data_IF_881440798365
#
_entry.id   IF_881440798365
#
_cell.length_a   1.000
_cell.length_b   1.000
_cell.length_c   1.000
_cell.angle_alpha   90.00
_cell.angle_beta   90.00
_cell.angle_gamma   90.00
#
_symmetry.space_group_name_H-M   'P 1'
#
loop_
_entity.id
_entity.type
_entity.pdbx_description
1 polymer ?
#
# COMPACT_ATOMS: atom_id res chain seq x y z
N UNK A 1 -30.98 37.40 -27.64
CA UNK A 1 -30.77 36.37 -27.26
C UNK A 1 -29.19 35.73 -27.18
N UNK A 2 -28.43 35.92 -28.13
CA UNK A 2 -26.94 35.09 -28.19
C UNK A 2 -26.17 35.81 -26.58
N UNK A 3 -26.62 36.45 -26.10
CA UNK A 3 -25.61 36.73 -24.67
C UNK A 3 -25.93 36.12 -23.75
N UNK A 4 -26.84 35.53 -23.68
CA UNK A 4 -27.64 35.08 -22.48
C UNK A 4 -27.55 33.47 -22.28
N UNK A 5 -27.18 32.80 -23.74
CA UNK A 5 -26.97 31.39 -24.38
C UNK A 5 -25.20 31.66 -23.43
N UNK A 6 -24.64 32.73 -24.41
CA UNK A 6 -23.09 32.41 -24.28
C UNK A 6 -22.57 32.29 -22.79
N UNK A 7 -23.33 32.94 -22.15
CA UNK A 7 -23.24 32.84 -20.27
C UNK A 7 -23.46 31.91 -19.67
N UNK A 8 -24.59 31.02 -20.22
CA UNK A 8 -24.92 29.75 -19.84
C UNK A 8 -24.35 28.41 -20.29
N UNK A 9 -23.63 28.59 -20.87
CA UNK A 9 -22.52 27.60 -22.01
C UNK A 9 -21.27 27.99 -20.41
N UNK A 10 -20.57 29.26 -20.48
CA UNK A 10 -19.67 29.15 -19.83
C UNK A 10 -19.64 28.60 -18.49
N UNK A 11 -21.26 28.64 -17.91
CA UNK A 11 -21.43 28.41 -16.79
C UNK A 11 -21.55 26.74 -16.77
N UNK A 12 -22.01 25.90 -17.61
CA UNK A 12 -21.93 24.56 -17.83
C UNK A 12 -20.48 24.22 -17.87
N UNK A 13 -19.45 24.85 -18.70
CA UNK A 13 -17.89 24.35 -18.92
C UNK A 13 -17.44 24.88 -17.56
N UNK A 14 -17.74 25.78 -16.63
CA UNK A 14 -17.50 25.70 -14.96
C UNK A 14 -17.65 24.93 -14.30
N UNK A 15 -18.89 24.11 -14.39
CA UNK A 15 -19.39 23.58 -13.29
C UNK A 15 -19.26 21.26 -13.45
N UNK A 16 -18.86 21.13 -14.82
CA UNK A 16 -18.15 19.99 -15.74
C UNK A 16 -16.82 19.85 -14.77
N UNK A 17 -16.14 21.00 -14.47
CA UNK A 17 -14.41 20.81 -14.81
C UNK A 17 -13.91 20.13 -13.28
N UNK A 18 -14.86 20.63 -12.68
CA UNK A 18 -14.93 20.03 -10.69
C UNK A 18 -15.67 18.50 -10.58
N UNK A 19 -15.89 17.81 -11.40
CA UNK A 19 -17.10 16.64 -12.04
C UNK A 19 -15.47 15.77 -12.52
N UNK A 20 -14.75 15.79 -12.76
CA UNK A 20 -13.41 15.04 -13.01
C UNK A 20 -12.30 15.15 -12.40
N UNK A 21 -13.28 14.77 -10.72
CA UNK A 21 -12.17 14.57 -9.72
C UNK A 21 -11.61 13.36 -10.17
N UNK A 22 -10.09 13.50 -10.60
CA UNK A 22 -9.67 12.15 -10.45
C UNK A 22 -9.39 11.45 -9.40
N UNK A 23 -10.26 10.48 -8.83
CA UNK A 23 -9.93 9.98 -7.63
C UNK A 23 -7.93 9.33 -7.45
N UNK A 24 -7.42 9.92 -6.84
CA UNK A 24 -5.74 9.55 -6.70
C UNK A 24 -5.60 7.57 -6.47
N UNK A 25 -5.30 7.24 -7.71
CA UNK A 25 -4.64 6.10 -6.95
C UNK A 25 -3.85 5.46 -6.09
N UNK A 26 -4.34 5.76 -4.85
CA UNK A 26 -3.10 5.38 -3.38
C UNK A 26 -2.67 4.03 -3.70
N UNK A 27 -1.50 4.09 -3.61
CA UNK A 27 -1.11 2.56 -3.05
C UNK A 27 0.16 2.68 -1.95
N UNK A 28 0.32 2.39 -1.10
CA UNK A 28 1.44 2.16 -0.13
C UNK A 28 2.04 0.99 0.40
N UNK A 29 2.95 1.01 -0.49
CA UNK A 29 4.22 -0.46 -0.52
C UNK A 29 4.93 0.10 1.24
N UNK A 30 5.13 -1.34 1.73
CA UNK A 30 6.02 -1.09 3.00
C UNK A 30 6.88 -2.53 2.61
N UNK A 31 8.08 -2.26 2.30
CA UNK A 31 8.89 -3.31 2.21
C UNK A 31 10.27 -3.36 3.59
N UNK A 32 9.97 -4.50 4.36
CA UNK A 32 10.66 -4.81 5.16
C UNK A 32 12.08 -5.52 4.57
N UNK A 33 13.21 -4.80 4.96
CA UNK A 33 14.55 -5.12 4.45
C UNK A 33 15.52 -5.95 5.86
N UNK A 34 15.46 -6.93 5.81
CA UNK A 34 16.72 -7.98 7.00
C UNK A 34 17.80 -7.98 6.13
N UNK A 35 18.66 -7.30 6.95
CA UNK A 35 20.09 -7.72 6.33
C UNK A 35 20.91 -8.68 7.49
N UNK A 36 21.02 -9.77 7.43
CA UNK A 36 22.22 -10.55 8.08
C UNK A 36 23.92 -10.48 7.77
N UNK A 37 24.51 -10.04 8.70
CA UNK A 37 26.16 -9.66 8.66
C UNK A 37 26.62 -10.78 8.09
N UNK A 38 27.50 -10.67 7.34
CA UNK A 38 28.45 -12.01 6.72
C UNK A 38 29.51 -12.51 7.14
N UNK A 39 29.28 -12.26 8.61
CA UNK A 39 30.45 -13.37 9.57
C UNK A 39 29.35 -14.35 10.16
N UNK A 40 28.36 -14.40 9.98
CA UNK A 40 28.05 -15.65 10.57
C UNK A 40 26.74 -16.29 9.19
N UNK A 41 27.16 -16.13 7.89
CA UNK A 41 26.61 -17.03 6.78
C UNK A 41 26.25 -18.28 7.18
N UNK A 42 27.34 -18.99 7.61
CA UNK A 42 27.61 -20.56 8.10
C UNK A 42 26.30 -20.82 8.98
N UNK A 43 25.00 -21.53 8.61
CA UNK A 43 24.18 -21.78 9.33
C UNK A 43 22.69 -20.65 8.45
N UNK A 44 22.82 -19.83 7.63
CA UNK A 44 21.67 -19.10 7.49
C UNK A 44 21.60 -19.24 6.28
N UNK A 45 21.97 -20.13 5.57
CA UNK A 45 21.77 -21.08 4.30
C UNK A 45 21.11 -21.91 4.75
N UNK A 46 19.81 -22.15 3.77
CA UNK A 46 18.45 -22.86 4.21
C UNK A 46 16.89 -22.79 3.34
N UNK A 47 16.42 -23.42 3.88
CA UNK A 47 14.94 -23.17 3.12
C UNK A 47 14.43 -21.96 4.61
N UNK A 48 13.71 -21.41 4.47
CA UNK A 48 13.04 -20.50 5.73
C UNK A 48 11.84 -20.87 5.59
N UNK A 49 10.75 -20.47 6.76
CA UNK A 49 9.45 -20.63 6.36
C UNK A 49 8.55 -19.18 7.05
N UNK A 50 8.38 -18.31 6.35
CA UNK A 50 7.77 -17.03 6.49
C UNK A 50 6.12 -16.97 7.01
N UNK A 51 5.87 -16.63 8.22
CA UNK A 51 4.61 -16.93 8.26
C UNK A 51 3.96 -16.18 8.71
N UNK A 52 2.73 -15.34 8.23
CA UNK A 52 1.93 -14.04 9.02
C UNK A 52 0.90 -14.33 9.65
N UNK A 53 0.33 -13.62 11.32
CA UNK A 53 -0.62 -13.19 11.81
C UNK A 53 -1.52 -12.16 11.79
N UNK A 54 -2.75 -12.25 11.88
CA UNK A 54 -3.08 -10.62 11.60
C UNK A 54 -3.71 -11.12 13.07
N UNK A 55 -3.93 -10.01 13.93
CA UNK A 55 -4.53 -9.64 15.45
C UNK A 55 -5.16 -8.49 15.66
N UNK A 56 -6.33 -8.36 16.03
CA UNK A 56 -7.12 -7.39 16.63
C UNK A 56 -6.90 -6.83 18.33
N UNK A 57 -6.63 -6.38 18.81
CA UNK A 57 -6.13 -6.30 19.91
C UNK A 57 -6.13 -5.11 20.51
N UNK A 58 -7.46 -4.51 21.34
CA UNK A 58 -7.63 -3.04 21.75
C UNK A 58 -7.98 -1.65 21.04
N UNK A 59 -8.52 -2.02 19.90
CA UNK A 59 -8.44 -1.51 18.72
C UNK A 59 -7.97 -1.53 17.78
N UNK A 60 -6.50 -1.94 17.96
CA UNK A 60 -5.21 -1.91 17.15
C UNK A 60 -4.86 -3.05 16.13
N UNK A 61 -4.97 -2.82 14.95
CA UNK A 61 -4.14 -4.04 14.01
C UNK A 61 -2.95 -4.61 14.11
N UNK A 62 -2.70 -5.76 14.43
CA UNK A 62 -1.36 -6.47 14.84
C UNK A 62 -1.05 -6.99 13.58
N UNK A 63 -0.02 -6.71 12.88
CA UNK A 63 0.70 -7.96 12.13
C UNK A 63 1.62 -8.66 13.06
N UNK A 64 1.48 -9.94 13.15
CA UNK A 64 2.86 -10.49 13.57
C UNK A 64 3.55 -11.26 12.12
N UNK A 65 4.46 -11.28 12.34
CA UNK A 65 5.38 -12.35 10.87
C UNK A 65 6.85 -12.52 11.74
N UNK A 66 6.45 -14.05 11.20
CA UNK A 66 7.79 -14.99 11.64
C UNK A 66 8.35 -15.89 10.75
N UNK A 67 9.58 -15.57 11.60
CA UNK A 67 10.57 -15.68 10.26
C UNK A 67 11.54 -17.12 10.82
N UNK A 68 11.47 -18.59 10.79
CA UNK A 68 11.95 -19.12 11.11
C UNK A 68 12.68 -20.44 10.40
N UNK A 69 14.15 -20.72 10.41
CA UNK A 69 14.53 -21.47 9.95
C UNK A 69 14.42 -22.88 9.61
N UNK A 70 14.22 -23.34 8.08
CA UNK A 70 13.55 -24.62 8.11
C UNK A 70 14.50 -25.93 8.33
N UNK A 71 14.49 -26.39 9.26
CA UNK A 71 15.36 -27.38 10.00
C UNK A 71 15.04 -28.87 9.45
N UNK A 72 14.77 -29.06 8.11
CA UNK A 72 14.81 -30.08 7.14
C UNK A 72 16.21 -31.44 7.55
N UNK A 73 15.68 -32.17 8.51
CA UNK A 73 16.26 -32.96 9.14
C UNK A 73 16.81 -34.21 8.05
#
# INVERSE_FOLDING_TARGET
MKKKLLILFVICLTLTSCFNRASPNVSVKNDIQLTIDGENVDGIEGEWIITSEEKEEKGKHIIIVTIEKNELE
#
